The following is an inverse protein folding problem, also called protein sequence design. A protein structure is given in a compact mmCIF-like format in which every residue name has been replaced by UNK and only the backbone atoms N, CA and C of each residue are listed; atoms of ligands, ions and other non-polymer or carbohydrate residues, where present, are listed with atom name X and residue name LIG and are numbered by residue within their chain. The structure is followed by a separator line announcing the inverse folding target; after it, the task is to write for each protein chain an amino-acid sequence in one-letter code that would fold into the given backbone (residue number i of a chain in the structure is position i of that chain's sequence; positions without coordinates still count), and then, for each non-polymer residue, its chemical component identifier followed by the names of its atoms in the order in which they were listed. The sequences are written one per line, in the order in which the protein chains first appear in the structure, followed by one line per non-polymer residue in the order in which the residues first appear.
data_IF_238527818104
#
_entry.id   IF_238527818104
#
_cell.length_a   1.000
_cell.length_b   1.000
_cell.length_c   1.000
_cell.angle_alpha   90.00
_cell.angle_beta   90.00
_cell.angle_gamma   90.00
#
_symmetry.space_group_name_H-M   'P 1'
#
loop_
_entity.id
_entity.type
_entity.pdbx_description
1 polymer ?
#
# COMPACT_ATOMS: atom_id res chain seq x y z
N UNK A 1 -21.09 8.51 17.20
CA UNK A 1 -20.83 7.21 15.95
C UNK A 1 -20.60 8.09 14.52
N UNK A 2 -18.88 8.06 14.56
CA UNK A 2 -18.40 8.63 13.17
C UNK A 2 -18.00 8.08 12.11
N UNK A 3 -18.76 7.87 11.00
CA UNK A 3 -18.42 6.96 9.76
C UNK A 3 -18.05 8.07 9.10
N UNK A 4 -16.81 8.79 9.46
CA UNK A 4 -15.96 9.53 8.73
C UNK A 4 -16.09 9.02 7.21
N UNK A 5 -16.63 9.59 6.05
CA UNK A 5 -16.43 9.62 4.64
C UNK A 5 -14.98 9.06 4.39
N UNK A 6 -15.05 7.26 4.08
CA UNK A 6 -14.01 6.91 3.18
C UNK A 6 -13.92 7.38 1.80
N UNK A 7 -12.49 7.52 1.55
CA UNK A 7 -12.71 8.04 -0.01
C UNK A 7 -12.68 6.68 -0.75
N UNK A 8 -13.44 7.26 -1.76
CA UNK A 8 -13.86 6.51 -2.85
C UNK A 8 -14.16 5.26 -3.13
N UNK A 9 -14.81 4.06 -2.56
CA UNK A 9 -14.98 2.94 -2.53
C UNK A 9 -14.92 2.47 -3.63
N UNK A 10 -15.18 3.46 -4.96
CA UNK A 10 -15.42 2.68 -6.80
C UNK A 10 -13.99 3.11 -7.06
N UNK A 11 -12.90 3.40 -6.31
CA UNK A 11 -11.55 3.78 -6.60
C UNK A 11 -10.76 2.61 -7.30
N UNK A 12 -11.29 1.40 -7.76
CA UNK A 12 -10.67 -0.26 -7.82
C UNK A 12 -11.56 -0.07 -9.28
N UNK A 13 -12.45 0.40 -9.75
CA UNK A 13 -13.19 0.08 -11.09
C UNK A 13 -12.79 1.32 -12.19
N UNK A 14 -12.18 2.30 -11.36
CA UNK A 14 -11.48 3.79 -12.48
C UNK A 14 -9.89 3.39 -12.59
N UNK A 15 -9.38 3.04 -11.54
CA UNK A 15 -7.69 2.96 -11.24
C UNK A 15 -7.00 1.82 -11.35
N UNK A 16 -6.38 1.50 -12.69
CA UNK A 16 -5.46 0.32 -12.64
C UNK A 16 -4.81 0.28 -11.94
N UNK A 17 -4.09 -0.96 -11.46
CA UNK A 17 -2.75 -1.47 -10.91
C UNK A 17 -1.91 -0.50 -11.50
N UNK A 18 -1.07 -0.15 -10.71
CA UNK A 18 0.55 0.72 -11.17
C UNK A 18 1.29 -0.02 -10.15
N UNK A 19 2.39 -0.85 -10.21
CA UNK A 19 3.62 -1.18 -9.53
C UNK A 19 4.85 0.00 -10.19
N UNK A 20 5.67 0.13 -8.95
CA UNK A 20 6.33 0.62 -9.33
C UNK A 20 7.59 0.46 -10.52
N UNK A 21 7.91 -0.60 -10.37
CA UNK A 21 8.62 -1.17 -11.27
C UNK A 21 10.31 -1.33 -11.10
N UNK A 22 11.16 -1.43 -11.89
CA UNK A 22 12.29 -1.86 -11.81
C UNK A 22 13.41 -0.76 -12.21
N UNK A 23 14.53 -0.51 -11.84
CA UNK A 23 15.66 0.20 -12.35
C UNK A 23 15.98 -0.53 -13.81
N UNK A 24 16.47 0.02 -15.08
CA UNK A 24 16.73 -0.69 -15.93
C UNK A 24 18.24 -1.71 -15.93
N UNK A 25 18.40 -3.19 -16.42
CA UNK A 25 18.59 -3.86 -16.37
C UNK A 25 20.23 -3.43 -16.51
N UNK A 26 20.46 -2.37 -17.40
CA UNK A 26 22.10 -2.25 -17.80
C UNK A 26 22.62 -0.68 -16.59
N UNK A 27 21.67 -0.55 -15.96
CA UNK A 27 22.39 0.20 -15.01
C UNK A 27 22.26 -0.35 -13.34
N UNK A 28 21.66 -1.33 -13.16
CA UNK A 28 21.17 -1.84 -11.76
C UNK A 28 22.33 -3.29 -12.00
N UNK A 29 23.05 -3.31 -12.71
CA UNK A 29 23.90 -4.64 -12.90
C UNK A 29 25.31 -4.35 -12.61
N UNK A 30 25.38 -2.48 -12.24
CA UNK A 30 27.05 -1.91 -12.22
C UNK A 30 26.62 -1.47 -10.60
N UNK A 31 25.98 -1.40 -9.53
CA UNK A 31 25.99 -0.86 -8.32
C UNK A 31 24.83 -1.84 -7.70
N UNK A 32 25.14 -1.43 -6.46
CA UNK A 32 24.48 -2.64 -5.43
C UNK A 32 23.59 -1.47 -4.75
N UNK A 33 23.04 -0.63 -5.25
CA UNK A 33 21.66 0.37 -4.76
C UNK A 33 20.70 -0.05 -4.93
N UNK A 34 19.57 0.35 -4.55
CA UNK A 34 17.87 -0.17 -4.90
C UNK A 34 17.49 -0.59 -6.41
N UNK A 35 17.21 -1.60 -6.74
CA UNK A 35 16.50 -2.01 -7.85
C UNK A 35 15.03 -1.96 -8.07
N UNK A 36 14.04 -1.88 -6.73
CA UNK A 36 12.71 -1.18 -6.99
C UNK A 36 12.94 -0.02 -7.17
N UNK A 37 11.93 0.19 -7.84
CA UNK A 37 11.43 2.18 -7.60
C UNK A 37 10.29 2.38 -7.02
N UNK A 38 10.10 3.04 -6.70
CA UNK A 38 9.22 4.11 -6.12
C UNK A 38 8.28 5.15 -6.96
N UNK A 39 6.92 4.50 -7.06
CA UNK A 39 5.80 6.22 -8.07
C UNK A 39 5.87 7.16 -7.06
N UNK A 40 5.60 8.44 -8.03
CA UNK A 40 5.32 9.35 -7.55
C UNK A 40 4.02 9.51 -6.34
N UNK A 41 4.18 10.50 -5.92
CA UNK A 41 3.09 10.66 -4.53
C UNK A 41 1.40 10.95 -4.76
N UNK A 42 1.20 11.16 -6.75
CA UNK A 42 0.26 11.26 -7.15
C UNK A 42 -0.32 9.75 -7.38
N UNK A 43 0.59 9.36 -7.67
CA UNK A 43 0.27 8.04 -8.55
C UNK A 43 -0.29 7.26 -7.38
N UNK A 44 1.11 6.97 -6.10
CA UNK A 44 0.31 6.41 -4.63
C UNK A 44 -0.69 6.36 -3.92
N UNK A 45 -0.86 7.70 -4.05
CA UNK A 45 -2.76 8.24 -3.52
C UNK A 45 -3.56 7.83 -4.76
N UNK A 46 -3.56 7.54 -5.66
CA UNK A 46 -4.09 7.18 -6.59
C UNK A 46 -4.53 5.44 -6.77
N UNK A 47 -3.03 4.62 -6.04
CA UNK A 47 -2.92 3.44 -6.02
C UNK A 47 -3.72 2.72 -4.72
N UNK A 48 -3.49 3.58 -3.57
CA UNK A 48 -4.37 3.62 -2.30
C UNK A 48 -5.90 3.66 -2.55
N UNK A 49 -6.45 4.40 -3.12
CA UNK A 49 -7.54 4.59 -3.30
C UNK A 49 -8.32 3.50 -4.08
N UNK A 50 -7.60 2.20 -4.49
CA UNK A 50 -8.23 0.92 -5.10
C UNK A 50 -8.22 0.17 -3.80
N UNK A 51 -8.43 0.67 -2.40
CA UNK A 51 -8.87 -0.06 -1.49
C UNK A 51 -10.33 0.18 -1.29
N UNK A 52 -11.27 -0.94 -1.26
CA UNK A 52 -12.63 -1.48 -1.43
C UNK A 52 -13.13 -0.84 -0.31
N UNK A 53 -12.97 -0.80 1.29
CA UNK A 53 -13.58 -1.21 2.29
C UNK A 53 -14.00 -2.40 2.67
N UNK A 54 -13.96 -3.48 2.56
CA UNK A 54 -14.52 -4.87 2.22
C UNK A 54 -15.43 -4.82 3.98
N UNK A 55 -15.48 -4.17 4.87
CA UNK A 55 -16.05 -4.76 5.99
C UNK A 55 -15.31 -5.85 6.77
N UNK A 56 -14.92 -6.74 6.33
CA UNK A 56 -14.27 -7.71 6.47
C UNK A 56 -12.83 -7.74 5.56
N UNK A 57 -11.58 -6.67 6.46
CA UNK A 57 -10.45 -7.03 5.76
C UNK A 57 -9.54 -8.08 5.86
N UNK A 58 -9.47 -9.24 4.90
CA UNK A 58 -8.72 -10.07 4.66
C UNK A 58 -7.34 -10.11 4.89
N UNK A 59 -7.09 -8.89 3.92
CA UNK A 59 -5.69 -8.21 3.87
C UNK A 59 -4.85 -8.14 5.76
N UNK A 60 -5.85 -7.61 6.32
CA UNK A 60 -5.21 -7.35 7.61
C UNK A 60 -5.41 -8.89 8.16
N UNK A 61 -6.14 -10.00 8.50
CA UNK A 61 -5.87 -11.00 8.85
C UNK A 61 -4.65 -12.09 8.12
N UNK A 62 -4.57 -11.98 7.43
CA UNK A 62 -3.37 -12.38 6.30
C UNK A 62 -1.76 -11.60 6.78
N UNK A 63 -1.98 -10.68 7.32
CA UNK A 63 -0.71 -9.86 7.46
C UNK A 63 -0.88 -10.57 8.84
N UNK A 64 0.92 -10.79 9.58
CA UNK A 64 1.34 -11.45 10.79
C UNK A 64 2.04 -10.61 11.41
N UNK A 65 1.38 -8.98 11.68
CA UNK A 65 2.01 -8.06 12.17
C UNK A 65 0.21 -7.37 12.65
N UNK A 66 -0.51 -7.99 12.22
CA UNK A 66 -2.24 -7.19 12.38
C UNK A 66 -2.34 -5.97 12.00
N UNK A 67 -1.85 -5.60 10.71
CA UNK A 67 -1.23 -4.43 10.55
C UNK A 67 -2.79 -3.72 9.94
N UNK A 68 -3.07 -2.36 9.85
CA UNK A 68 -4.31 -2.33 10.21
C UNK A 68 -5.08 -1.09 8.47
N UNK A 69 -4.19 -1.81 7.34
CA UNK A 69 -4.27 -1.79 6.47
C UNK A 69 -5.71 -0.62 5.30
N UNK A 70 -6.53 -1.05 5.88
CA UNK A 70 -7.78 -0.31 5.17
C UNK A 70 -7.69 0.98 6.09
N UNK A 71 -6.98 1.25 6.84
CA UNK A 71 -7.15 2.86 7.67
C UNK A 71 -5.91 3.46 7.08
N UNK A 72 -4.75 3.16 7.06
CA UNK A 72 -3.65 3.93 6.98
C UNK A 72 -4.00 4.21 4.79
N UNK A 73 -4.11 2.89 4.40
CA UNK A 73 -4.67 3.80 2.72
C UNK A 73 -5.58 4.30 2.64
N UNK A 74 -6.49 4.78 3.15
CA UNK A 74 -7.55 5.79 3.06
C UNK A 74 -6.68 6.96 3.56
N UNK A 75 -6.41 6.70 4.64
CA UNK A 75 -5.04 8.00 5.09
C UNK A 75 -4.11 8.57 3.73
N UNK A 76 -3.71 7.60 3.27
CA UNK A 76 -2.79 7.83 2.06
C UNK A 76 -3.32 8.38 1.20
N UNK A 77 -4.33 7.87 0.70
CA UNK A 77 -5.42 8.55 -0.64
C UNK A 77 -5.80 9.92 -0.24
N UNK A 78 -6.21 9.83 1.01
CA UNK A 78 -6.58 11.71 1.19
C UNK A 78 -5.08 12.37 1.47
N UNK A 79 -3.70 11.96 1.07
CA UNK A 79 -2.58 12.53 1.49
C UNK A 79 -2.60 12.90 2.76
N UNK A 80 -2.73 12.72 3.97
CA UNK A 80 -2.09 12.73 5.22
C UNK A 80 -1.59 11.55 5.42
N UNK A 81 -0.24 11.57 4.67
CA UNK A 81 0.86 10.75 5.10
C UNK A 81 1.57 10.76 6.14
N UNK A 82 1.63 12.09 7.30
CA UNK A 82 1.88 11.77 8.78
C UNK A 82 0.71 10.50 9.28
N UNK A 83 -0.60 11.24 9.46
CA UNK A 83 -1.58 10.24 9.93
C UNK A 83 -1.42 9.04 9.16
N UNK A 84 -1.05 8.59 8.20
CA UNK A 84 -0.42 7.12 7.71
C UNK A 84 0.23 6.64 7.98
N UNK A 85 1.36 7.19 8.43
CA UNK A 85 2.57 6.69 8.88
C UNK A 85 2.21 6.37 10.90
N UNK A 86 1.98 6.98 11.46
CA UNK A 86 1.74 6.94 12.61
C UNK A 86 0.67 5.68 12.78
N UNK A 87 -0.69 5.47 11.84
CA UNK A 87 -1.63 4.33 11.93
C UNK A 87 -0.66 3.10 11.48
N UNK A 88 0.18 3.38 10.83
CA UNK A 88 0.93 1.97 10.05
C UNK A 88 1.90 1.45 11.24
N UNK A 89 2.75 2.52 11.64
CA UNK A 89 3.69 2.40 13.06
C UNK A 89 3.34 2.20 14.31
N UNK A 90 1.72 2.09 14.18
CA UNK A 90 1.04 1.36 15.67
C UNK A 90 0.86 -0.06 15.71
N UNK A 91 1.19 -0.92 14.63
CA UNK A 91 1.07 -2.38 14.70
C UNK A 91 2.38 -2.89 14.30
N UNK A 92 2.93 -2.39 13.08
CA UNK A 92 4.56 -2.21 12.62
C UNK A 92 5.81 -1.63 12.86
N UNK A 93 6.56 -2.34 13.60
CA UNK A 93 7.58 -1.30 14.02
C UNK A 93 8.42 -1.33 13.09
N UNK A 94 8.78 -2.19 11.50
CA UNK A 94 9.72 -1.83 10.93
C UNK A 94 9.20 -1.66 9.65
N UNK A 95 8.00 -0.55 9.13
CA UNK A 95 7.68 -0.74 8.17
C UNK A 95 8.25 -0.25 6.91
N UNK A 96 9.72 0.49 6.91
CA UNK A 96 10.39 0.93 6.09
C UNK A 96 11.34 -1.02 5.44
N UNK A 97 11.44 -1.90 6.34
CA UNK A 97 12.02 -3.18 5.92
C UNK A 97 11.03 -4.31 5.29
N UNK A 98 9.68 -3.98 5.81
CA UNK A 98 8.33 -4.59 5.73
C UNK A 98 7.75 -4.57 3.90
N UNK A 99 8.01 -3.38 4.11
CA UNK A 99 7.80 -2.57 2.87
C UNK A 99 8.67 -2.95 1.55
N UNK A 100 9.80 -3.52 1.55
CA UNK A 100 10.77 -3.58 0.52
C UNK A 100 10.70 -5.24 0.17
N UNK A 101 10.62 -6.14 1.82
CA UNK A 101 11.02 -7.65 1.35
C UNK A 101 9.82 -8.40 1.53
N UNK A 102 8.68 -8.04 2.35
CA UNK A 102 8.05 -8.80 2.58
C UNK A 102 7.25 -9.65 1.56
N UNK A 103 7.14 -10.88 1.23
CA UNK A 103 6.13 -11.79 0.23
C UNK A 103 4.55 -10.91 0.19
N UNK A 104 4.04 -10.13 0.87
CA UNK A 104 2.74 -9.53 0.85
C UNK A 104 1.91 -9.97 0.94
N UNK A 105 1.71 -11.46 1.81
CA UNK A 105 0.20 -12.36 2.20
C UNK A 105 -1.09 -11.50 1.95
N UNK A 106 -0.77 -10.13 2.11
CA UNK A 106 -2.05 -9.10 2.74
C UNK A 106 -2.41 -8.64 0.73
N UNK A 107 -1.92 -8.88 -0.11
CA UNK A 107 -1.94 -8.55 -1.40
C UNK A 107 -2.69 -9.74 -2.03
N UNK A 108 -2.21 -11.06 -1.54
CA UNK A 108 -2.36 -12.49 -1.99
C UNK A 108 -3.57 -12.41 -1.33
N UNK A 109 -4.37 -11.86 0.10
CA UNK A 109 -5.59 -12.26 0.79
C UNK A 109 -6.60 -11.27 0.42
N UNK A 110 -6.48 -10.38 -0.37
CA UNK A 110 -6.99 -8.69 -0.74
C UNK A 110 -8.13 -9.79 -1.63
N UNK A 111 -9.47 -9.33 -1.32
CA UNK A 111 -10.56 -9.55 -1.89
C UNK A 111 -10.88 -9.29 -3.31
N UNK A 112 -10.30 -8.10 -3.43
CA UNK A 112 -10.24 -7.84 -4.79
C UNK A 112 -9.25 -8.41 -5.96
N UNK A 113 -8.58 -9.32 -5.17
CA UNK A 113 -7.59 -10.30 -5.88
C UNK A 113 -7.84 -11.37 -6.86
N UNK A 114 -9.70 -12.06 -6.00
CA UNK A 114 -10.12 -12.60 -6.28
C UNK A 114 -11.17 -12.69 -8.04
N UNK A 115 -10.71 -11.73 -8.78
CA UNK A 115 -11.40 -11.65 -9.74
C UNK A 115 -10.79 -10.44 -10.01
N UNK A 116 -9.58 -9.50 -9.69
CA UNK A 116 -9.00 -8.30 -10.71
C UNK A 116 -7.31 -8.44 -9.63
N UNK A 117 -6.99 -7.15 -10.25
CA UNK A 117 -5.11 -7.25 -9.26
C UNK A 117 -5.85 -6.44 -8.24
N UNK A 118 -4.93 -7.10 -6.79
CA UNK A 118 -4.76 -6.63 -5.67
C UNK A 118 -4.35 -5.00 -5.46
N UNK A 119 -4.88 -4.41 -4.58
CA UNK A 119 -4.08 -2.91 -3.90
C UNK A 119 -2.74 -3.41 -3.60
N UNK A 120 -1.89 -2.11 -3.95
CA UNK A 120 -0.26 -2.34 -3.68
C UNK A 120 0.17 -2.29 -2.17
N UNK A 121 -0.65 -3.16 -1.84
CA UNK A 121 -0.17 -2.83 -0.29
C UNK A 121 1.27 -2.45 0.34
N UNK A 122 1.85 -3.47 -0.20
CA UNK A 122 3.51 -3.45 0.30
C UNK A 122 4.43 -2.19 -0.03
N UNK A 123 3.81 -1.88 -1.27
CA UNK A 123 4.46 -0.70 -1.61
C UNK A 123 4.14 0.54 -1.24
N UNK A 124 2.67 1.03 -0.86
CA UNK A 124 1.84 1.19 -0.05
C UNK A 124 2.05 1.90 1.34
N UNK A 125 3.03 1.00 1.84
CA UNK A 125 3.55 0.44 3.35
C UNK A 125 4.83 1.27 2.93
N UNK A 126 5.78 0.83 2.03
CA UNK A 126 6.85 1.90 1.95
C UNK A 126 7.08 3.16 1.57
N UNK A 127 6.18 3.68 0.55
CA UNK A 127 5.99 4.95 0.13
C UNK A 127 5.44 5.77 1.52
N UNK A 128 4.51 5.17 2.34
CA UNK A 128 4.61 5.84 3.39
C UNK A 128 5.60 6.58 4.35
N UNK A 129 6.39 5.72 4.66
CA UNK A 129 7.46 5.66 5.41
C UNK A 129 8.73 6.46 5.04
N UNK A 130 8.77 6.20 3.40
CA UNK A 130 9.75 7.30 2.94
C UNK A 130 9.57 8.87 3.27
N UNK A 131 8.04 8.70 2.95
CA UNK A 131 7.67 10.06 2.48
C UNK A 131 7.12 11.13 4.23
N UNK A 132 6.56 10.39 5.27
CA UNK A 132 6.11 10.84 5.98
C UNK A 132 7.49 11.52 7.47
#
# INVERSE_FOLDING_TARGET
MIYKDMADINGFLKIKRKDAGNRPINERIRDHSEVEQVLNSEDRMLQASRCMDCGIPFCHWSCPVDNLIPEWNDLLYKGDWKGAYQRLASTNNFPEFTGRICPASCEHACVLNINKEPVTIRENEVAIVERA
#
